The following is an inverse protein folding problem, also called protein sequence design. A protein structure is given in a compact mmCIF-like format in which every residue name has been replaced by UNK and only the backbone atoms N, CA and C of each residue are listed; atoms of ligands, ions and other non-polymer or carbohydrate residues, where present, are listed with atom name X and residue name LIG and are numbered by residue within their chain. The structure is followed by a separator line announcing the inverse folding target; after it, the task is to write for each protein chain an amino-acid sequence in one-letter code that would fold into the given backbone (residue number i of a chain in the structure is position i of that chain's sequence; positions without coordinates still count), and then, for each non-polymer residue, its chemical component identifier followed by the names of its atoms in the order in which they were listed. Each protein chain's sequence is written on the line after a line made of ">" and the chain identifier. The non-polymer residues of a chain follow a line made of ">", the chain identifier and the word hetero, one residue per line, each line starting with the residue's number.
data_IF_569305923796
#
_entry.id   IF_569305923796
#
_cell.length_a   1.000
_cell.length_b   1.000
_cell.length_c   1.000
_cell.angle_alpha   90.00
_cell.angle_beta   90.00
_cell.angle_gamma   90.00
#
_symmetry.space_group_name_H-M   'P 1'
#
loop_
_entity.id
_entity.type
_entity.pdbx_description
1 polymer ?
#
# COMPACT_ATOMS: atom_id res chain seq x y z
N UNK A 1 -3.29 -15.41 2.42
CA UNK A 1 -3.01 -15.35 0.90
C UNK A 1 -2.48 -14.45 0.48
N UNK A 2 -1.51 -14.35 -0.75
CA UNK A 2 -0.88 -13.70 -1.08
C UNK A 2 -1.80 -13.09 -2.68
N UNK A 3 -1.65 -11.86 -2.85
CA UNK A 3 -1.85 -11.48 -4.40
C UNK A 3 -0.82 -11.42 -5.41
N UNK A 4 -0.71 -11.80 -6.66
CA UNK A 4 0.19 -12.18 -7.42
C UNK A 4 -0.54 -11.36 -8.97
N UNK A 5 -1.52 -11.17 -9.16
CA UNK A 5 -1.99 -10.24 -10.35
C UNK A 5 -1.86 -8.91 -10.31
N UNK A 6 -1.23 -8.26 -11.22
CA UNK A 6 -1.58 -6.86 -10.67
C UNK A 6 -3.04 -6.00 -11.61
N UNK A 7 -4.04 -6.85 -11.91
CA UNK A 7 -5.64 -6.75 -12.54
C UNK A 7 -6.31 -6.94 -11.28
N UNK A 8 -5.85 -7.28 -9.85
CA UNK A 8 -6.87 -7.58 -9.02
C UNK A 8 -7.49 -6.36 -8.56
N UNK A 9 -8.47 -6.47 -8.77
CA UNK A 9 -9.80 -5.27 -8.21
C UNK A 9 -8.91 -4.35 -7.05
N UNK A 10 -8.52 -4.79 -5.97
CA UNK A 10 -8.08 -4.20 -4.70
C UNK A 10 -6.75 -3.54 -5.68
N UNK A 11 -6.13 -4.48 -6.12
CA UNK A 11 -4.72 -3.40 -6.46
C UNK A 11 -4.83 -2.57 -6.99
N UNK A 12 -5.90 -2.52 -8.31
CA UNK A 12 -6.58 -1.16 -9.10
C UNK A 12 -6.94 -0.29 -8.24
N UNK A 13 -7.90 -0.63 -7.25
CA UNK A 13 -8.16 0.28 -6.47
C UNK A 13 -7.30 1.33 -6.04
N UNK A 14 -6.15 0.53 -4.79
CA UNK A 14 -5.21 1.62 -4.38
C UNK A 14 -4.21 1.96 -5.39
N UNK A 15 -3.88 1.10 -6.53
CA UNK A 15 -2.91 1.92 -7.52
C UNK A 15 -3.90 3.80 -7.88
N UNK A 16 -4.66 3.59 -7.94
CA UNK A 16 -5.53 4.72 -8.21
C UNK A 16 -5.36 5.78 -7.53
N UNK A 17 -5.12 5.54 -6.25
CA UNK A 17 -4.81 6.32 -5.12
C UNK A 17 -3.25 7.43 -5.62
N UNK A 18 -2.77 7.12 -6.21
CA UNK A 18 -1.74 7.58 -7.01
C UNK A 18 -2.30 9.61 -7.92
N UNK A 19 -3.29 8.63 -8.29
CA UNK A 19 -3.77 10.35 -9.01
C UNK A 19 -4.86 11.00 -7.81
N UNK A 20 -4.61 12.47 -7.94
CA UNK A 20 -5.14 13.36 -6.88
C UNK A 20 -6.82 13.52 -7.15
N UNK A 21 -7.10 13.20 -7.81
CA UNK A 21 -8.89 12.88 -8.27
C UNK A 21 -9.39 11.66 -7.59
N UNK A 22 -8.84 10.52 -7.56
CA UNK A 22 -9.44 9.44 -6.04
C UNK A 22 -8.96 9.44 -5.05
N UNK A 23 -8.13 10.26 -4.85
CA UNK A 23 -7.37 11.08 -3.48
C UNK A 23 -8.79 11.29 -2.54
N UNK A 24 -9.19 12.11 -3.42
CA UNK A 24 -10.40 13.53 -3.24
C UNK A 24 -11.64 12.88 -2.70
N UNK A 25 -11.73 11.90 -3.78
CA UNK A 25 -12.89 10.75 -3.51
C UNK A 25 -12.66 10.14 -2.82
N UNK A 26 -12.07 9.53 -2.17
CA UNK A 26 -12.04 8.33 -1.19
C UNK A 26 -11.71 8.94 -0.10
N UNK A 27 -10.82 10.09 0.37
CA UNK A 27 -10.58 10.43 1.31
C UNK A 27 -9.00 10.28 1.88
N UNK A 28 -8.41 9.16 1.19
CA UNK A 28 -7.24 8.17 1.38
C UNK A 28 -6.26 8.48 0.31
N UNK A 29 -5.17 8.24 1.01
CA UNK A 29 -3.58 8.56 0.06
C UNK A 29 -2.89 7.89 0.55
N UNK A 30 -1.98 7.24 -0.03
CA UNK A 30 -0.86 6.15 0.08
C UNK A 30 0.04 7.25 0.38
N UNK A 31 0.89 5.91 1.66
CA UNK A 31 2.43 6.65 1.54
C UNK A 31 3.51 5.10 1.81
N UNK A 32 4.51 5.30 0.89
CA UNK A 32 5.64 4.63 1.02
C UNK A 32 6.84 4.90 2.19
N UNK A 33 7.30 3.76 2.22
CA UNK A 33 8.86 2.98 2.86
C UNK A 33 8.19 3.03 4.44
N UNK A 34 8.50 2.45 5.55
CA UNK A 34 8.59 2.12 6.71
C UNK A 34 8.28 3.56 7.74
N UNK A 35 9.17 4.16 7.52
CA UNK A 35 8.86 5.10 8.30
C UNK A 35 7.43 6.19 8.27
N UNK A 36 7.30 6.58 7.14
CA UNK A 36 5.94 6.91 6.71
C UNK A 36 4.61 6.20 6.90
N UNK A 37 4.99 4.85 6.78
CA UNK A 37 3.80 3.96 7.00
C UNK A 37 3.42 3.97 8.60
N UNK A 38 4.82 3.80 9.78
CA UNK A 38 4.55 4.02 11.02
C UNK A 38 4.06 5.33 11.73
N UNK A 39 4.87 6.33 11.03
CA UNK A 39 4.28 7.72 11.28
C UNK A 39 2.64 7.29 10.77
N UNK A 40 1.97 7.32 9.91
CA UNK A 40 0.51 7.10 9.80
C UNK A 40 0.08 6.35 10.81
N UNK A 41 0.64 5.28 11.26
CA UNK A 41 -0.04 4.47 12.36
C UNK A 41 0.07 4.80 13.64
N UNK A 42 0.85 5.58 14.26
CA UNK A 42 0.92 6.45 15.56
C UNK A 42 0.08 7.49 15.13
N UNK A 43 -0.08 8.32 13.98
CA UNK A 43 -1.42 9.31 14.41
C UNK A 43 -2.51 8.80 13.90
N UNK A 44 -2.66 7.60 13.96
CA UNK A 44 -4.08 6.60 13.61
C UNK A 44 -4.45 7.00 12.31
N UNK A 45 -4.02 7.15 11.26
CA UNK A 45 -4.47 7.46 10.28
C UNK A 45 -4.20 6.21 9.17
N UNK A 46 -3.38 5.50 9.71
CA UNK A 46 -3.30 4.03 8.65
C UNK A 46 -4.17 3.39 9.11
N UNK A 47 -4.75 2.77 7.13
CA UNK A 47 -5.93 1.83 7.38
C UNK A 47 -5.95 0.85 6.99
N UNK A 48 -4.42 0.53 6.21
CA UNK A 48 -4.32 -0.67 5.63
C UNK A 48 -2.71 -0.46 5.53
N UNK A 49 -2.12 -1.83 4.82
CA UNK A 49 -0.58 -1.93 4.90
C UNK A 49 -0.56 -2.91 3.87
N UNK A 50 0.05 -2.90 2.61
CA UNK A 50 0.46 -3.81 1.51
C UNK A 50 2.01 -3.79 1.56
N UNK A 51 2.20 -4.95 1.76
CA UNK A 51 3.75 -5.56 2.15
C UNK A 51 3.58 -6.69 1.20
N UNK A 52 5.22 -6.94 0.17
CA UNK A 52 5.57 -8.00 -0.61
C UNK A 52 5.57 -9.26 0.39
N UNK A 53 5.61 -10.09 -0.24
CA UNK A 53 5.46 -11.71 0.64
C UNK A 53 6.26 -11.88 1.80
N UNK A 54 7.67 -11.55 1.44
CA UNK A 54 8.46 -12.00 2.72
C UNK A 54 8.99 -11.08 3.73
N UNK A 55 8.19 -9.44 3.57
CA UNK A 55 8.21 -8.87 4.16
C UNK A 55 7.02 -8.39 5.78
N UNK A 56 7.90 -8.23 6.49
CA UNK A 56 6.62 -8.56 7.97
C UNK A 56 7.06 -6.56 8.95
N UNK A 57 5.63 -6.77 9.50
CA UNK A 57 5.82 -5.66 10.41
C UNK A 57 5.30 -5.79 11.61
N UNK A 58 5.73 -5.01 12.95
CA UNK A 58 5.61 -5.23 14.26
C UNK A 58 5.06 -4.76 14.75
N UNK A 59 3.51 -4.55 14.17
CA UNK A 59 2.02 -3.62 14.85
C UNK A 59 1.16 -4.23 13.95
N UNK A 60 0.16 -4.08 15.01
CA UNK A 60 -1.15 -4.80 14.32
C UNK A 60 -1.95 -3.69 13.15
N UNK A 61 -2.54 -4.35 12.02
CA UNK A 61 -3.14 -3.52 10.72
C UNK A 61 -3.64 -4.73 10.08
N UNK A 62 -4.27 -3.78 9.07
CA UNK A 62 -5.17 -4.77 8.27
C UNK A 62 -3.99 -5.21 7.18
N UNK A 63 -3.21 -6.28 6.68
CA UNK A 63 -2.23 -6.47 6.40
C UNK A 63 -2.64 -7.12 4.54
N UNK A 64 -2.39 -6.50 3.44
CA UNK A 64 -2.53 -7.35 2.13
C UNK A 64 -0.91 -7.49 2.01
N UNK A 65 -0.55 -8.69 1.69
CA UNK A 65 0.31 -9.15 1.44
C UNK A 65 0.32 -9.60 -0.44
N UNK A 66 1.24 -8.98 -1.15
CA UNK A 66 1.28 -9.16 -2.50
C UNK A 66 3.14 -9.61 -3.35
N UNK A 67 3.11 -10.12 -4.43
CA UNK A 67 4.74 -10.73 -4.98
C UNK A 67 4.82 -9.13 -5.01
N UNK A 68 6.36 -9.28 -5.74
CA UNK A 68 6.96 -8.30 -6.24
C UNK A 68 6.48 -7.13 -7.21
N UNK A 69 5.85 -7.98 -8.28
CA UNK A 69 6.01 -7.55 -9.43
C UNK A 69 4.43 -6.52 -9.42
N UNK A 70 3.46 -6.53 -8.17
CA UNK A 70 2.17 -6.03 -7.90
C UNK A 70 3.00 -4.74 -6.89
N UNK A 71 3.08 -5.12 -6.21
CA UNK A 71 4.00 -4.10 -5.18
C UNK A 71 4.72 -2.96 -6.10
N UNK A 72 5.40 -3.09 -7.11
CA UNK A 72 5.96 -2.42 -7.52
C UNK A 72 4.80 -1.53 -8.51
N UNK A 73 4.19 -2.26 -9.31
CA UNK A 73 2.71 -2.03 -9.97
C UNK A 73 1.91 -0.50 -9.56
N UNK A 74 2.06 -0.69 -8.00
CA UNK A 74 1.24 0.24 -7.41
C UNK A 74 2.38 1.68 -6.90
N UNK A 75 3.46 1.16 -6.46
CA UNK A 75 4.36 2.38 -6.12
C UNK A 75 4.75 3.76 -7.25
N UNK A 76 4.93 4.87 -6.78
CA UNK A 76 4.94 5.58 -7.56
C UNK A 76 6.93 6.38 -7.61
N UNK A 77 6.99 5.61 -6.85
CA UNK A 77 8.88 5.81 -7.22
C UNK A 77 9.26 4.46 -7.73
N UNK A 78 10.75 4.56 -8.22
CA UNK A 78 11.41 3.59 -9.29
C UNK A 78 11.54 2.51 -8.11
N UNK A 79 11.71 3.06 -6.73
CA UNK A 79 12.24 1.78 -5.75
C UNK A 79 11.22 1.75 -4.70
N UNK A 80 10.49 0.71 -4.97
CA UNK A 80 9.09 0.00 -4.53
C UNK A 80 9.67 -0.21 -3.22
N UNK A 81 9.30 0.66 -1.64
CA UNK A 81 9.00 0.04 -0.55
C UNK A 81 7.87 0.34 0.33
N UNK A 82 7.33 -0.94 1.12
CA UNK A 82 6.01 -0.86 1.73
C UNK A 82 6.02 -1.18 3.11
#
# INVERSE_FOLDING_TARGET
>A
MTIDSVDNKKIKNIRKLNQKKYRDETNEFLVEGIHLVKEAYKEGLLKEVVLEENEEIDFKVDTTYVTYNVIKSISSLDTPYK
#
